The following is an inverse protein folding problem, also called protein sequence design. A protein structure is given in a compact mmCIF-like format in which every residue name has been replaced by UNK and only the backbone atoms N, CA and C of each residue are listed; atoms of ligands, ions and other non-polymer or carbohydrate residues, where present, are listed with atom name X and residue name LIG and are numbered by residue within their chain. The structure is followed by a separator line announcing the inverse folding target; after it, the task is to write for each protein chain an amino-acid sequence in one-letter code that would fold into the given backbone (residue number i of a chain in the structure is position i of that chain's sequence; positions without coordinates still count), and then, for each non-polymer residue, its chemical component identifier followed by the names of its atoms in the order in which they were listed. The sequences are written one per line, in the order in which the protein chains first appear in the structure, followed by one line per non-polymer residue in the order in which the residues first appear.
data_IF_869229011313
#
_entry.id   IF_869229011313
#
_cell.length_a   1.000
_cell.length_b   1.000
_cell.length_c   1.000
_cell.angle_alpha   90.00
_cell.angle_beta   90.00
_cell.angle_gamma   90.00
#
_symmetry.space_group_name_H-M   'P 1'
#
loop_
_entity.id
_entity.type
_entity.pdbx_description
1 polymer ?
#
# COMPACT_ATOMS: atom_id res chain seq x y z
N UNK A 1 -9.86 17.12 -6.50
CA UNK A 1 -10.31 15.85 -6.19
C UNK A 1 -10.13 15.95 -4.72
N UNK A 2 -11.12 15.03 -4.06
CA UNK A 2 -11.24 15.02 -2.36
C UNK A 2 -10.49 14.19 -2.00
N UNK A 3 -9.69 14.26 -1.06
CA UNK A 3 -9.28 13.25 0.11
C UNK A 3 -10.14 12.50 0.72
N UNK A 4 -9.94 11.15 1.12
CA UNK A 4 -11.01 10.43 1.67
C UNK A 4 -10.21 9.26 2.56
N UNK A 5 -10.73 8.71 3.24
CA UNK A 5 -10.12 6.86 3.95
C UNK A 5 -10.66 5.82 3.14
N UNK A 6 -9.44 5.04 2.55
CA UNK A 6 -9.59 4.40 1.33
C UNK A 6 -10.48 3.29 2.28
N UNK A 7 -10.96 2.71 1.60
CA UNK A 7 -12.45 1.62 1.66
C UNK A 7 -11.22 0.48 2.51
N UNK A 8 -12.20 -0.51 3.24
CA UNK A 8 -11.99 -1.65 4.11
C UNK A 8 -11.27 -2.52 2.52
N UNK A 9 -12.05 -2.86 1.67
CA UNK A 9 -11.72 -3.20 0.18
C UNK A 9 -9.97 -3.09 0.07
N UNK A 10 -9.95 -2.07 -0.20
CA UNK A 10 -8.72 -1.02 -0.75
C UNK A 10 -7.51 -2.00 0.68
N UNK A 11 -7.34 -1.40 1.64
CA UNK A 11 -6.39 -1.96 2.12
C UNK A 11 -6.26 -3.52 2.14
N UNK A 12 -7.47 -4.28 2.52
CA UNK A 12 -7.69 -5.58 1.85
C UNK A 12 -7.11 -6.43 0.83
N UNK A 13 -6.61 -5.51 -0.42
CA UNK A 13 -6.09 -5.81 -1.86
C UNK A 13 -4.63 -5.14 -1.28
N UNK A 14 -4.41 -4.54 -0.45
CA UNK A 14 -3.16 -4.23 -0.87
C UNK A 14 -2.47 -5.08 0.30
N UNK A 15 -2.90 -5.56 1.53
CA UNK A 15 -2.60 -6.74 2.44
C UNK A 15 -2.39 -7.86 1.66
N UNK A 16 -3.66 -8.44 1.20
CA UNK A 16 -3.63 -9.56 0.07
C UNK A 16 -2.56 -9.52 -0.47
N UNK A 17 -2.64 -8.59 -1.95
CA UNK A 17 -1.47 -8.41 -2.73
C UNK A 17 -0.12 -8.75 -2.15
N UNK A 18 0.09 -8.17 -1.41
CA UNK A 18 1.63 -7.92 -0.99
C UNK A 18 2.06 -9.32 -0.20
N UNK A 19 1.26 -10.13 0.52
CA UNK A 19 1.68 -11.29 1.07
C UNK A 19 1.46 -12.56 0.45
N UNK A 20 0.17 -12.86 -0.47
CA UNK A 20 -0.23 -13.80 -0.76
C UNK A 20 0.27 -13.89 -2.46
N UNK A 21 0.37 -13.02 -3.02
CA UNK A 21 1.70 -12.81 -4.28
C UNK A 21 3.00 -13.36 -4.34
N UNK A 22 3.17 -14.74 -4.14
CA UNK A 22 4.08 -15.69 -4.12
C UNK A 22 5.36 -15.05 -4.81
N UNK A 23 5.05 -14.93 -6.64
CA UNK A 23 6.50 -14.07 -6.96
C UNK A 23 7.16 -13.10 -6.63
N UNK A 24 5.71 -12.09 -6.45
CA UNK A 24 6.73 -10.90 -5.99
C UNK A 24 6.95 -10.95 -4.65
N UNK A 25 6.64 -11.54 -3.93
CA UNK A 25 7.29 -12.10 -2.61
C UNK A 25 8.83 -12.47 -2.64
N UNK A 26 8.81 -13.55 -3.04
CA UNK A 26 10.27 -14.26 -3.94
C UNK A 26 11.08 -13.06 -3.97
N UNK A 27 10.89 -12.13 -5.55
CA UNK A 27 11.83 -11.21 -5.49
C UNK A 27 11.95 -10.30 -4.77
N UNK A 28 10.99 -9.78 -4.02
CA UNK A 28 10.80 -8.39 -3.20
C UNK A 28 10.65 -8.69 -1.97
N UNK A 29 10.79 -9.64 -1.07
CA UNK A 29 10.41 -10.52 0.57
C UNK A 29 11.70 -9.63 1.28
N UNK A 30 12.71 -9.49 0.52
CA UNK A 30 14.04 -8.54 1.35
C UNK A 30 13.67 -6.94 1.74
N UNK A 31 12.39 -6.57 1.25
CA UNK A 31 12.14 -5.32 1.47
C UNK A 31 11.23 -5.46 2.84
N UNK A 32 10.52 -6.22 3.14
CA UNK A 32 9.83 -6.17 4.18
C UNK A 32 10.20 -6.09 5.26
N UNK A 33 11.86 -6.94 5.19
CA UNK A 33 12.61 -6.74 6.24
C UNK A 33 13.16 -5.38 7.22
N UNK A 34 13.72 -4.49 5.38
CA UNK A 34 14.48 -3.79 5.46
C UNK A 34 14.12 -2.77 6.43
N UNK A 35 12.77 -2.10 6.75
CA UNK A 35 12.40 -0.88 7.54
C UNK A 35 11.85 -1.34 8.96
N UNK A 36 12.04 -2.60 9.54
CA UNK A 36 11.44 -3.02 11.14
C UNK A 36 10.10 -2.53 10.99
N UNK A 37 9.61 -2.05 10.32
CA UNK A 37 7.87 -1.97 10.26
C UNK A 37 7.32 -3.07 10.51
N UNK A 38 7.83 -4.26 10.36
CA UNK A 38 6.67 -5.13 10.85
C UNK A 38 7.92 -6.69 10.88
N UNK A 39 7.46 -7.36 11.77
CA UNK A 39 8.06 -8.96 11.58
C UNK A 39 7.51 -9.80 11.19
N UNK A 40 7.94 -10.66 10.29
CA UNK A 40 7.42 -12.27 10.15
C UNK A 40 6.05 -12.37 9.61
N UNK A 41 6.01 -13.45 9.08
CA UNK A 41 4.39 -13.32 8.52
C UNK A 41 3.16 -13.51 9.22
N UNK A 42 3.19 -12.86 10.44
CA UNK A 42 2.41 -12.73 11.16
C UNK A 42 1.76 -11.53 11.21
N UNK A 43 2.08 -10.44 11.07
CA UNK A 43 1.79 -9.12 11.28
C UNK A 43 0.49 -8.17 10.47
N UNK A 44 0.04 -8.88 9.75
CA UNK A 44 -0.72 -8.47 8.46
C UNK A 44 -1.97 -7.55 9.35
N UNK A 45 -1.90 -7.83 10.43
CA UNK A 45 -3.16 -6.41 11.36
C UNK A 45 -1.92 -5.09 11.38
N UNK A 46 -1.02 -5.65 12.05
CA UNK A 46 -0.44 -4.07 12.38
C UNK A 46 0.28 -2.98 11.19
N UNK A 47 0.31 -3.96 10.13
CA UNK A 47 0.91 -3.37 8.65
C UNK A 47 -0.39 -2.54 8.27
N UNK A 48 -1.75 -3.47 8.54
CA UNK A 48 -3.12 -2.98 8.00
C UNK A 48 -3.44 -1.48 8.48
N UNK A 49 -3.08 -1.68 9.85
CA UNK A 49 -3.53 -0.80 11.22
C UNK A 49 -2.75 0.75 11.40
N UNK A 50 -1.38 0.02 10.40
CA UNK A 50 -0.35 1.57 10.71
C UNK A 50 -0.70 2.16 9.07
N UNK A 51 -0.92 1.44 7.85
CA UNK A 51 -1.04 2.04 6.73
C UNK A 51 -2.61 2.70 6.81
N UNK A 52 -3.78 2.39 7.47
CA UNK A 52 -4.76 2.60 7.77
C UNK A 52 -4.37 4.34 8.64
N UNK A 53 -3.70 4.43 9.47
CA UNK A 53 -3.72 5.33 10.83
C UNK A 53 -2.64 6.11 9.63
N UNK A 54 -1.84 6.29 8.93
CA UNK A 54 -1.12 6.57 8.05
C UNK A 54 -2.02 7.83 6.69
N UNK A 55 -3.02 7.12 6.56
CA UNK A 55 -4.30 7.86 5.32
C UNK A 55 -5.20 8.42 6.50
N UNK A 56 -5.64 8.34 7.54
CA UNK A 56 -6.03 9.06 8.41
C UNK A 56 -5.40 10.07 8.58
N UNK A 57 -4.06 10.39 9.29
CA UNK A 57 -3.38 11.34 9.60
C UNK A 57 -3.38 12.02 8.31
N UNK A 58 -3.04 11.92 6.78
CA UNK A 58 -3.45 12.40 5.32
C UNK A 58 -4.32 13.14 5.66
N UNK A 59 -5.84 12.86 5.58
CA UNK A 59 -7.13 13.19 5.44
C UNK A 59 -6.97 14.21 6.94
N UNK A 60 -6.30 14.17 7.80
CA UNK A 60 -7.13 14.85 9.15
C UNK A 60 -6.06 16.40 8.58
N UNK A 61 -4.76 16.05 8.34
CA UNK A 61 -3.87 17.58 7.96
C UNK A 61 -4.35 18.29 6.88
N UNK A 62 -5.57 17.10 6.24
CA UNK A 62 -5.97 18.13 4.75
C UNK A 62 -7.53 18.75 5.15
N UNK A 63 -8.08 18.40 6.34
CA UNK A 63 -8.97 18.62 6.79
C UNK A 63 -9.75 18.90 7.94
N UNK A 64 -8.57 20.13 8.73
CA UNK A 64 -8.21 20.06 10.18
C UNK A 64 -9.70 20.61 10.96
N UNK A 65 -10.69 21.40 10.11
CA UNK A 65 -12.06 21.55 10.63
C UNK A 65 -13.05 20.57 10.26
N UNK A 66 -13.07 19.52 9.90
CA UNK A 66 -13.50 18.33 9.99
C UNK A 66 -13.21 16.42 10.47
N UNK A 67 -13.60 17.02 11.62
CA UNK A 67 -13.25 15.69 12.34
C UNK A 67 -14.35 15.00 12.48
N UNK A 68 -14.32 14.13 11.11
CA UNK A 68 -15.15 13.53 11.26
C UNK A 68 -15.58 11.86 11.89
N UNK A 69 -16.42 11.94 13.15
CA UNK A 69 -16.20 10.70 14.30
C UNK A 69 -15.88 9.48 13.46
N UNK A 70 -16.57 9.59 12.16
CA UNK A 70 -16.19 8.01 11.74
C UNK A 70 -14.66 7.32 11.57
N UNK A 71 -13.93 8.76 11.41
CA UNK A 71 -12.13 8.55 11.27
C UNK A 71 -11.76 7.49 12.31
N UNK A 72 -12.23 7.93 13.42
CA UNK A 72 -11.47 7.55 14.75
C UNK A 72 -11.50 6.04 15.41
N UNK A 73 -12.46 5.26 13.79
CA UNK A 73 -11.89 3.92 14.61
C UNK A 73 -11.37 3.06 13.75
N UNK A 74 -10.06 2.16 14.16
CA UNK A 74 -9.95 1.57 12.75
C UNK A 74 -10.70 0.25 12.87
N UNK A 75 -11.06 -0.05 11.66
CA UNK A 75 -12.14 -0.92 10.77
C UNK A 75 -11.27 -2.86 11.26
N UNK A 76 -12.20 -3.39 11.92
CA UNK A 76 -11.62 -5.01 11.73
C UNK A 76 -11.56 -5.81 10.35
N UNK A 77 -10.71 -5.71 9.81
CA UNK A 77 -10.23 -6.70 8.65
C UNK A 77 -10.30 -8.11 8.49
N UNK A 78 -11.03 -8.79 7.97
CA UNK A 78 -11.22 -9.79 7.08
C UNK A 78 -10.46 -10.47 5.88
N UNK A 79 -10.02 -11.00 6.47
CA UNK A 79 -8.54 -11.64 5.55
C UNK A 79 -9.41 -12.85 4.49
N UNK A 80 -9.10 -12.37 3.60
CA UNK A 80 -9.75 -13.86 2.11
C UNK A 80 -8.61 -15.08 1.75
N UNK A 81 -7.47 -14.39 2.47
CA UNK A 81 -6.50 -15.23 1.89
C UNK A 81 -6.29 -15.47 0.50
N UNK A 82 -6.79 -14.45 -0.47
CA UNK A 82 -6.82 -14.80 -1.74
C UNK A 82 -6.03 -14.06 -3.15
N UNK A 83 -4.76 -14.82 -4.05
CA UNK A 83 -4.78 -13.34 -4.55
C UNK A 83 -5.37 -12.35 -5.33
N UNK A 84 -4.70 -11.08 -5.20
CA UNK A 84 -5.10 -10.07 -6.02
C UNK A 84 -4.53 -10.01 -7.11
N UNK A 85 -5.17 -9.31 -8.12
CA UNK A 85 -4.22 -8.96 -9.31
C UNK A 85 -3.43 -8.20 -9.17
N UNK A 86 -2.23 -7.91 -10.03
CA UNK A 86 -1.18 -7.20 -9.69
C UNK A 86 -1.73 -5.38 -10.01
N UNK A 87 -1.84 -5.01 -11.19
CA UNK A 87 -3.34 -4.39 -11.30
C UNK A 87 -4.20 -3.38 -10.31
N UNK A 88 -4.66 -4.61 -9.54
CA UNK A 88 -6.23 -4.17 -8.75
C UNK A 88 -4.92 -3.97 -7.50
N UNK A 89 -3.35 -4.63 -7.46
CA UNK A 89 -3.00 -4.45 -6.12
C UNK A 89 -2.10 -2.80 -6.76
N UNK A 90 -1.43 -2.90 -7.87
CA UNK A 90 -1.19 -1.20 -8.26
C UNK A 90 -2.22 -0.27 -7.98
N UNK A 91 -3.56 -0.11 -8.18
CA UNK A 91 -4.22 0.44 -7.97
C UNK A 91 -4.75 1.05 -6.45
N UNK A 92 -4.90 0.07 -5.92
CA UNK A 92 -4.88 -0.16 -4.75
C UNK A 92 -4.08 0.79 -3.64
N UNK A 93 -2.72 0.69 -3.91
CA UNK A 93 -1.25 0.86 -4.00
C UNK A 93 -1.66 2.35 -4.27
N UNK A 94 -1.50 2.97 -5.39
CA UNK A 94 -1.87 4.04 -5.70
C UNK A 94 -2.77 5.32 -5.33
N UNK A 95 -4.12 4.26 -5.42
CA UNK A 95 -5.44 5.11 -4.23
C UNK A 95 -4.45 5.55 -3.09
N UNK A 96 -4.18 4.43 -2.06
CA UNK A 96 -3.43 4.86 -0.68
C UNK A 96 -2.71 6.16 -0.45
N UNK A 97 -1.03 5.85 -1.61
CA UNK A 97 -0.47 7.01 -1.69
C UNK A 97 -1.22 7.95 -1.99
N UNK A 98 -1.88 8.25 -2.50
CA UNK A 98 -2.75 9.62 -3.09
C UNK A 98 -3.44 10.33 -2.33
N UNK A 99 -4.22 9.69 -1.07
CA UNK A 99 -4.70 9.79 -0.01
C UNK A 99 -3.45 10.38 1.16
N UNK A 100 -2.52 9.86 0.98
CA UNK A 100 -1.03 10.51 1.92
C UNK A 100 0.23 11.28 1.57
N UNK A 101 -0.43 11.56 -0.01
CA UNK A 101 0.94 12.55 -0.26
C UNK A 101 0.80 14.13 -0.08
N UNK A 102 -0.04 14.13 1.00
CA UNK A 102 -0.20 16.28 1.37
C UNK A 102 0.12 16.68 2.73
N UNK A 103 0.64 17.54 3.13
CA UNK A 103 0.79 17.85 4.21
C UNK A 103 1.99 17.29 4.98
N UNK A 104 2.68 17.01 6.44
CA UNK A 104 3.82 16.57 6.08
C UNK A 104 4.32 14.37 6.57
N UNK A 105 2.79 14.39 5.55
CA UNK A 105 2.87 12.79 5.80
C UNK A 105 3.74 12.37 4.72
N UNK A 106 4.29 12.99 3.88
CA UNK A 106 5.26 12.53 2.54
C UNK A 106 6.66 12.02 3.74
N UNK A 107 7.12 12.71 4.85
CA UNK A 107 8.28 12.40 5.34
C UNK A 107 7.83 11.15 5.95
N UNK A 108 7.15 10.39 6.72
CA UNK A 108 6.81 9.54 7.04
C UNK A 108 7.67 8.31 6.97
N UNK A 109 8.43 7.56 7.20
CA UNK A 109 8.84 6.17 6.60
C UNK A 109 7.98 5.36 6.33
N UNK A 110 7.05 5.00 6.99
CA UNK A 110 5.92 3.95 6.15
C UNK A 110 5.10 4.56 4.87
N UNK A 111 5.36 6.25 4.53
CA UNK A 111 5.09 6.52 3.60
C UNK A 111 6.06 6.33 2.33
N UNK A 112 7.11 6.85 2.46
CA UNK A 112 8.15 6.03 1.63
C UNK A 112 8.34 4.57 1.58
N UNK A 113 8.63 3.60 2.49
CA UNK A 113 7.89 2.48 2.07
C UNK A 113 6.86 2.31 1.12
N UNK A 114 5.87 2.76 1.12
CA UNK A 114 4.23 2.49 0.94
C UNK A 114 4.92 3.07 -1.17
N UNK A 115 5.75 4.06 -1.30
CA UNK A 115 6.14 4.29 -2.22
C UNK A 115 7.50 3.58 -3.12
N UNK A 116 8.08 2.93 -2.25
CA UNK A 116 9.11 1.80 -2.68
C UNK A 116 8.28 1.08 -3.21
N UNK A 117 7.59 0.35 -2.28
CA UNK A 117 6.49 -0.83 -2.52
C UNK A 117 5.78 -0.77 -4.50
N UNK A 118 5.07 0.52 -4.28
CA UNK A 118 4.40 1.25 -5.53
C UNK A 118 5.65 0.80 -7.04
N UNK A 119 6.70 1.21 -6.62
CA UNK A 119 8.05 0.99 -7.73
C UNK A 119 8.60 -0.37 -8.24
N UNK A 120 8.62 -1.00 -7.13
CA UNK A 120 8.71 -2.84 -7.35
C UNK A 120 7.76 -3.20 -7.73
N UNK A 121 6.83 -3.02 -7.39
CA UNK A 121 5.20 -3.66 -8.09
C UNK A 121 5.17 -3.11 -9.92
N UNK A 122 5.76 -2.11 -10.23
CA UNK A 122 5.58 -1.25 -11.46
C UNK A 122 6.72 -2.02 -11.98
N UNK A 123 7.50 -2.04 -11.36
CA UNK A 123 9.10 -3.37 -12.10
C UNK A 123 8.71 -4.32 -12.69
N UNK A 124 8.13 -4.97 -11.65
CA UNK A 124 7.42 -6.82 -11.02
C UNK A 124 6.24 -6.63 -12.49
N UNK A 125 5.43 -5.70 -12.58
CA UNK A 125 4.73 -5.65 -14.23
C UNK A 125 5.45 -5.77 -15.40
N UNK A 126 6.02 -4.55 -15.44
CA UNK A 126 6.81 -4.22 -16.39
C UNK A 126 7.78 -5.02 -16.84
N UNK A 127 8.37 -5.69 -16.30
CA UNK A 127 9.40 -6.82 -16.69
C UNK A 127 8.72 -8.31 -17.21
N UNK A 128 7.57 -8.53 -17.30
CA UNK A 128 6.73 -9.08 -17.43
C UNK A 128 5.99 -9.39 -19.09
N UNK A 129 5.88 -7.92 -19.08
CA UNK A 129 5.52 -7.22 -20.44
C UNK A 129 6.17 -7.87 -21.47
N UNK A 130 5.46 -8.53 -22.61
CA UNK A 130 6.17 -8.90 -23.86
C UNK A 130 6.93 -7.57 -24.62
N UNK A 131 6.35 -6.58 -24.80
CA UNK A 131 6.64 -5.28 -25.31
C UNK A 131 8.26 -4.86 -24.56
N UNK A 132 8.11 -4.98 -23.09
CA UNK A 132 9.44 -4.33 -22.76
C UNK A 132 10.35 -5.29 -22.85
N UNK A 133 10.24 -6.66 -22.86
CA UNK A 133 11.86 -7.75 -23.45
C UNK A 133 11.76 -7.21 -24.61
N UNK A 134 11.04 -6.91 -25.84
CA UNK A 134 11.63 -6.49 -26.95
C UNK A 134 11.74 -5.14 -27.43
N UNK A 135 11.70 -3.94 -26.14
CA UNK A 135 12.78 -2.36 -26.17
C UNK A 135 13.67 -3.11 -26.40
N UNK A 136 14.76 -2.53 -26.91
CA UNK A 136 16.02 -1.90 -27.38
C UNK A 136 16.57 -1.59 -26.41
N UNK A 137 17.59 -1.80 -25.17
CA UNK A 137 18.28 -0.25 -25.20
C UNK A 137 19.48 0.16 -26.27
N UNK A 138 19.08 1.47 -26.78
CA UNK A 138 20.04 2.16 -27.56
C UNK A 138 21.22 2.62 -27.38
#
# INVERSE_FOLDING_TARGET
MSSFIVSISCMQNIIEGLFWHHQFRERYGNLYEKQNLYHESGDFNVLAENLYLLNQAGVMQRYPDKPDSNYVKIPKFNWRNKPVNDMQLLKSLQCLRYQCCEGDIDKEPLYKWLQDMISCLMDFIIDKMPEYDKAKWD
#
